data_IF_754798902683
#
_entry.id   IF_754798902683
#
_cell.length_a   1.000
_cell.length_b   1.000
_cell.length_c   1.000
_cell.angle_alpha   90.00
_cell.angle_beta   90.00
_cell.angle_gamma   90.00
#
_symmetry.space_group_name_H-M   'P 1'
#
loop_
_entity.id
_entity.type
_entity.pdbx_description
1 polymer ?
#
# COMPACT_ATOMS: atom_id res chain seq x y z
N UNK A 1 48.49 27.71 34.29
CA UNK A 1 48.15 26.90 33.70
C UNK A 1 46.83 26.38 32.97
N UNK A 2 46.55 27.06 31.36
CA UNK A 2 45.52 27.24 30.80
C UNK A 2 44.96 26.09 30.51
N UNK A 3 43.70 25.77 30.97
CA UNK A 3 42.97 24.50 30.82
C UNK A 3 42.12 25.12 29.32
N UNK A 4 42.13 24.51 28.08
CA UNK A 4 41.75 25.26 26.91
C UNK A 4 40.33 23.53 26.67
N UNK A 5 39.71 24.45 26.63
CA UNK A 5 38.00 23.51 26.80
C UNK A 5 37.59 23.71 25.20
N UNK A 6 37.78 22.64 24.53
CA UNK A 6 37.65 22.81 23.17
C UNK A 6 36.15 22.44 23.04
N UNK A 7 35.17 23.42 23.22
CA UNK A 7 33.90 22.95 22.89
C UNK A 7 33.56 22.13 21.69
N UNK A 8 33.36 20.91 21.59
CA UNK A 8 32.70 20.26 20.09
C UNK A 8 31.98 20.86 19.75
N UNK A 9 31.76 21.85 19.12
CA UNK A 9 30.07 22.22 18.84
C UNK A 9 29.70 21.11 17.48
N UNK A 10 28.91 20.28 18.17
CA UNK A 10 28.12 19.44 17.01
C UNK A 10 27.13 20.34 16.29
N UNK A 11 27.41 20.70 15.47
CA UNK A 11 26.62 20.92 14.06
C UNK A 11 25.37 20.07 13.72
N UNK A 12 24.73 19.78 14.31
CA UNK A 12 22.98 19.27 13.82
C UNK A 12 23.18 19.59 12.51
N UNK A 13 23.89 19.18 11.21
CA UNK A 13 22.81 19.39 10.02
C UNK A 13 22.30 18.70 9.69
N UNK A 14 21.09 19.38 10.07
CA UNK A 14 19.61 18.86 10.18
C UNK A 14 19.72 18.84 8.11
N UNK A 15 19.99 18.06 7.80
CA UNK A 15 19.60 17.46 6.35
C UNK A 15 18.09 18.05 6.20
N UNK A 16 17.87 18.77 5.03
CA UNK A 16 16.57 19.17 4.08
C UNK A 16 15.75 18.19 4.00
N UNK A 17 14.58 18.31 4.60
CA UNK A 17 13.97 16.80 4.27
C UNK A 17 13.31 16.91 2.91
N UNK A 18 13.51 15.77 2.11
CA UNK A 18 12.90 14.65 0.74
C UNK A 18 11.56 15.85 0.70
N UNK A 19 10.90 16.36 -0.24
CA UNK A 19 10.01 16.88 -0.56
C UNK A 19 9.43 15.92 -1.78
N UNK A 20 8.05 15.63 -1.01
CA UNK A 20 7.29 14.62 -2.07
C UNK A 20 5.73 15.36 -2.66
N UNK A 21 5.70 15.03 -3.59
CA UNK A 21 4.22 15.62 -3.85
C UNK A 21 2.88 14.45 -4.04
N UNK A 22 1.62 14.66 -4.21
CA UNK A 22 1.17 13.10 -4.39
C UNK A 22 0.00 14.09 -5.54
N UNK A 23 0.28 12.82 -6.23
CA UNK A 23 -1.16 12.98 -6.84
C UNK A 23 -2.62 12.19 -6.96
N UNK A 24 -3.42 12.94 -6.83
CA UNK A 24 -4.88 12.26 -6.40
C UNK A 24 -4.96 11.94 -4.73
N UNK A 25 -5.85 12.82 -4.46
CA UNK A 25 -6.26 12.68 -2.74
C UNK A 25 -7.09 12.03 -2.66
N UNK A 26 -7.19 10.71 -2.92
CA UNK A 26 -8.27 10.15 -2.84
C UNK A 26 -8.26 9.36 -1.41
N UNK A 27 -8.95 8.36 -1.39
CA UNK A 27 -9.02 7.66 -0.23
C UNK A 27 -6.75 7.23 0.38
N UNK A 28 -6.48 6.43 -0.95
CA UNK A 28 -4.70 6.37 -0.23
C UNK A 28 -4.42 7.11 -0.10
N UNK A 29 -4.31 8.20 -0.68
CA UNK A 29 -3.49 9.54 -1.02
C UNK A 29 -3.73 10.62 0.59
N UNK A 30 -4.66 10.26 0.97
CA UNK A 30 -4.96 11.06 2.39
C UNK A 30 -4.57 10.22 3.39
N UNK A 31 -4.64 9.13 3.44
CA UNK A 31 -3.90 8.19 4.54
C UNK A 31 -2.44 7.93 4.28
N UNK A 32 -1.83 8.16 3.15
CA UNK A 32 -0.51 8.18 3.14
C UNK A 32 -0.08 9.69 3.75
N UNK A 33 -0.86 10.76 3.10
CA UNK A 33 -0.43 12.28 3.77
C UNK A 33 -0.71 12.05 5.04
N UNK A 34 -1.67 11.58 6.18
CA UNK A 34 -1.76 11.22 7.40
C UNK A 34 -0.63 10.85 8.28
N UNK A 35 -0.04 9.63 7.82
CA UNK A 35 0.87 8.78 8.08
C UNK A 35 2.24 9.34 7.46
N UNK A 36 2.47 10.37 6.44
CA UNK A 36 3.54 10.99 6.15
C UNK A 36 3.95 12.62 7.07
N UNK A 37 2.88 12.97 7.90
CA UNK A 37 2.97 14.23 8.63
C UNK A 37 4.17 14.44 9.54
N UNK A 38 4.73 13.74 9.95
CA UNK A 38 5.87 13.15 11.42
C UNK A 38 7.02 13.10 10.99
N UNK A 39 7.07 11.74 9.88
CA UNK A 39 8.52 11.62 9.03
C UNK A 39 9.45 12.96 9.28
N UNK A 40 10.91 11.86 9.53
CA UNK A 40 11.91 13.07 9.85
C UNK A 40 12.69 13.04 8.47
N UNK A 41 12.64 12.04 7.56
CA UNK A 41 13.20 11.95 6.33
C UNK A 41 12.40 13.05 5.06
N UNK A 42 11.70 12.84 4.90
CA UNK A 42 10.81 13.42 3.87
C UNK A 42 9.52 14.51 4.95
N UNK A 43 8.58 15.13 3.88
CA UNK A 43 7.37 15.72 3.83
C UNK A 43 6.78 16.02 2.62
N UNK A 44 5.58 16.20 2.90
CA UNK A 44 4.51 16.18 1.79
C UNK A 44 4.26 17.55 1.70
N UNK A 45 5.11 18.38 0.37
CA UNK A 45 4.95 19.97 0.13
C UNK A 45 3.47 20.50 -0.94
N UNK A 46 3.06 19.48 -1.72
CA UNK A 46 2.47 19.46 -2.71
C UNK A 46 1.28 18.70 -3.31
N UNK A 47 0.04 18.69 -3.30
CA UNK A 47 -1.11 17.62 -3.30
C UNK A 47 -1.80 18.42 -4.79
N UNK A 48 -1.96 17.47 -6.02
CA UNK A 48 -2.21 17.86 -7.03
C UNK A 48 -4.17 17.05 -7.12
N UNK A 49 -4.98 17.20 -7.05
CA UNK A 49 -6.34 16.72 -7.38
C UNK A 49 -7.30 17.91 -8.24
N UNK A 50 -8.05 17.53 -8.59
CA UNK A 50 -8.97 18.34 -9.54
C UNK A 50 -10.27 18.83 -8.42
N UNK A 51 -10.23 18.02 -7.35
CA UNK A 51 -11.61 19.08 -6.38
C UNK A 51 -11.16 20.10 -5.68
N UNK A 52 -11.81 20.92 -5.46
CA UNK A 52 -11.64 22.15 -4.55
C UNK A 52 -10.97 22.15 -3.06
N UNK A 53 -10.45 23.03 -2.68
CA UNK A 53 -9.46 23.07 -1.14
C UNK A 53 -10.41 22.96 -0.45
N UNK A 54 -11.66 23.62 -0.83
CA UNK A 54 -12.58 23.33 1.40
C UNK A 54 -13.25 21.58 1.04
N UNK A 55 -13.77 21.11 0.13
CA UNK A 55 -13.74 19.98 -0.05
C UNK A 55 -12.48 18.81 0.38
N UNK A 56 -11.30 18.79 -0.25
CA UNK A 56 -9.97 18.32 0.24
C UNK A 56 -9.57 18.48 1.51
N UNK A 57 -9.95 19.39 2.21
CA UNK A 57 -9.71 20.17 3.75
C UNK A 57 -10.79 19.10 4.43
N UNK A 58 -11.97 19.24 4.58
CA UNK A 58 -13.28 18.53 5.15
C UNK A 58 -12.62 17.50 5.00
N UNK A 59 -12.83 16.60 3.44
CA UNK A 59 -12.32 14.45 3.96
C UNK A 59 -11.19 14.39 4.18
N UNK A 60 -10.00 15.23 4.42
CA UNK A 60 -9.02 14.91 4.98
C UNK A 60 -9.42 15.32 6.55
N UNK A 61 -10.15 15.91 7.15
CA UNK A 61 -10.62 16.29 8.46
C UNK A 61 -11.50 15.08 8.99
N UNK A 62 -12.25 14.74 8.22
CA UNK A 62 -13.42 13.59 8.60
C UNK A 62 -13.27 12.28 7.34
N UNK A 63 -13.23 11.43 8.12
CA UNK A 63 -12.91 10.03 7.04
C UNK A 63 -14.10 8.93 8.53
N UNK A 64 -14.71 8.78 7.37
CA UNK A 64 -15.95 7.42 7.86
C UNK A 64 -15.24 6.35 8.32
N UNK A 65 -14.43 5.55 8.01
CA UNK A 65 -13.46 4.15 8.62
C UNK A 65 -12.38 4.50 9.58
N UNK A 66 -11.49 5.66 9.41
CA UNK A 66 -10.30 5.91 10.23
C UNK A 66 -10.13 7.37 10.67
N UNK A 67 -11.83 7.64 11.03
CA UNK A 67 -12.43 8.72 12.58
C UNK A 67 -11.93 9.89 11.60
N UNK A 68 -11.65 11.18 12.89
CA UNK A 68 -11.36 12.48 12.52
C UNK A 68 -9.58 12.40 12.52
N UNK A 69 -9.04 13.59 11.78
CA UNK A 69 -7.86 13.34 11.33
C UNK A 69 -7.22 14.26 13.19
N UNK A 70 -6.65 13.58 13.35
CA UNK A 70 -5.67 14.31 14.57
C UNK A 70 -4.60 15.60 14.64
N UNK A 71 -5.70 16.38 14.34
CA UNK A 71 -4.43 17.81 13.78
C UNK A 71 -5.62 18.81 13.43
N UNK A 72 -4.83 19.83 12.81
CA UNK A 72 -5.81 21.45 12.71
C UNK A 72 -5.57 21.12 10.89
N UNK A 73 -6.55 21.42 10.35
CA UNK A 73 -6.88 21.55 9.04
C UNK A 73 -7.56 22.76 8.78
N UNK A 74 -7.17 23.67 8.22
CA UNK A 74 -7.54 24.85 7.44
C UNK A 74 -7.34 25.20 5.47
N UNK A 75 -8.07 26.38 5.52
CA UNK A 75 -7.64 27.10 3.67
C UNK A 75 -7.01 28.00 3.65
N UNK A 76 -6.20 28.58 3.58
CA UNK A 76 -5.78 29.77 2.72
C UNK A 76 -5.55 30.28 1.14
N UNK A 77 -5.99 30.47 0.67
CA UNK A 77 -6.56 30.86 -0.98
C UNK A 77 -7.05 29.20 -1.48
N UNK A 78 -5.87 28.61 -2.48
CA UNK A 78 -5.89 28.05 -2.74
C UNK A 78 -5.52 26.56 -2.49
N UNK A 79 -4.97 26.74 -1.07
CA UNK A 79 -4.19 26.23 -0.35
C UNK A 79 -4.20 25.26 0.85
N UNK A 80 -4.24 23.83 1.29
CA UNK A 80 -4.58 23.44 2.46
C UNK A 80 -3.48 24.19 3.51
N UNK A 81 -3.92 24.27 4.83
CA UNK A 81 -2.54 24.59 6.33
C UNK A 81 -3.20 23.24 6.93
N UNK A 82 -2.23 22.83 7.11
CA UNK A 82 -2.47 21.45 7.89
C UNK A 82 -1.26 21.89 8.93
N UNK A 83 -1.36 21.99 10.40
CA UNK A 83 -0.87 21.63 11.46
C UNK A 83 0.42 23.38 11.20
N UNK A 84 -0.05 24.15 10.50
CA UNK A 84 0.17 25.56 10.66
C UNK A 84 1.07 25.56 9.34
N UNK A 85 1.22 24.39 8.49
CA UNK A 85 2.81 24.17 7.43
C UNK A 85 1.08 24.05 6.26
N UNK A 86 1.80 24.88 5.18
CA UNK A 86 1.10 24.99 3.66
C UNK A 86 1.64 23.69 3.18
N UNK A 87 0.39 23.28 2.51
CA UNK A 87 0.40 22.73 0.99
C UNK A 87 -0.03 22.62 0.06
N UNK A 88 0.63 23.45 -0.99
CA UNK A 88 0.34 23.49 -2.05
C UNK A 88 -0.71 22.66 -2.64
N UNK A 89 -1.92 23.41 -3.87
CA UNK A 89 -2.82 22.65 -4.16
C UNK A 89 -2.76 22.76 -5.32
N UNK A 90 -2.70 22.02 -6.28
CA UNK A 90 -2.94 21.86 -7.78
C UNK A 90 -3.95 21.54 -8.48
N UNK A 91 -4.31 21.40 -9.91
CA UNK A 91 -5.63 21.09 -9.99
C UNK A 91 -5.37 20.42 -11.42
N UNK A 92 -4.32 19.77 -12.12
CA UNK A 92 -3.87 19.72 -13.03
C UNK A 92 -4.13 18.49 -13.52
N UNK A 93 -5.06 18.00 -15.20
CA UNK A 93 -5.65 16.82 -15.50
C UNK A 93 -3.88 16.05 -15.69
N UNK A 94 -2.93 16.92 -16.48
CA UNK A 94 -2.04 15.89 -17.16
C UNK A 94 -0.91 16.17 -16.54
N UNK A 95 0.16 14.91 -16.09
CA UNK A 95 1.06 14.71 -14.94
C UNK A 95 2.03 15.55 -15.65
N UNK A 96 2.33 15.80 -16.81
CA UNK A 96 4.01 16.40 -17.56
C UNK A 96 3.61 18.11 -17.05
N UNK A 97 1.83 18.59 -16.95
CA UNK A 97 1.90 19.79 -16.39
C UNK A 97 1.95 20.13 -15.14
N UNK A 98 2.03 19.27 -14.11
CA UNK A 98 2.54 19.84 -12.93
C UNK A 98 3.85 20.14 -12.65
N UNK A 99 4.09 21.19 -11.37
CA UNK A 99 5.46 22.07 -10.75
C UNK A 99 6.23 20.97 -10.04
N UNK A 100 5.89 19.84 -10.40
CA UNK A 100 6.99 19.05 -9.65
C UNK A 100 8.43 20.00 -9.29
N UNK A 101 9.34 19.94 -10.61
CA UNK A 101 10.55 20.36 -10.57
C UNK A 101 10.35 22.23 -9.61
N UNK A 102 9.50 23.02 -10.01
CA UNK A 102 9.04 24.16 -9.28
C UNK A 102 9.17 24.35 -7.75
N UNK A 103 8.41 23.12 -6.98
CA UNK A 103 7.80 22.70 -6.08
C UNK A 103 8.96 22.25 -5.58
N UNK A 104 9.90 21.85 -6.38
CA UNK A 104 11.06 20.86 -6.12
C UNK A 104 10.34 19.20 -5.25
N UNK A 105 9.54 19.03 -5.60
CA UNK A 105 9.47 17.48 -5.17
C UNK A 105 10.37 16.69 -5.73
N UNK A 106 11.07 15.91 -4.82
CA UNK A 106 11.77 14.81 -5.67
C UNK A 106 11.24 13.16 -5.70
N UNK A 107 10.10 13.10 -4.91
CA UNK A 107 9.79 11.63 -5.05
C UNK A 107 8.28 12.66 -4.85
N UNK A 108 6.91 11.41 -6.30
CA UNK A 108 5.80 11.51 -5.89
C UNK A 108 5.31 10.26 -5.71
N UNK A 109 4.16 10.03 -5.31
CA UNK A 109 3.24 9.14 -5.16
C UNK A 109 2.04 9.64 -6.57
N UNK A 110 1.75 8.31 -6.62
CA UNK A 110 0.86 8.65 -8.16
C UNK A 110 -0.40 7.53 -7.56
N UNK A 111 -1.47 8.47 -6.96
CA UNK A 111 -2.44 7.76 -6.30
C UNK A 111 -3.66 7.92 -6.95
N UNK A 112 -3.76 8.64 -8.53
CA UNK A 112 -5.24 8.60 -8.98
C UNK A 112 -5.48 7.12 -9.43
N UNK A 113 -5.02 5.88 -9.73
CA UNK A 113 -5.49 4.75 -10.28
C UNK A 113 -5.41 4.95 -11.86
N UNK A 114 -5.04 6.49 -12.56
CA UNK A 114 -5.35 6.85 -13.94
C UNK A 114 -3.67 6.43 -14.98
N UNK A 115 -2.85 6.64 -13.75
CA UNK A 115 -1.72 6.98 -14.82
C UNK A 115 -0.98 6.25 -14.03
N UNK A 116 -0.95 4.50 -14.25
CA UNK A 116 -0.59 3.32 -13.83
C UNK A 116 0.22 2.18 -14.93
N UNK A 117 0.83 3.07 -16.27
CA UNK A 117 1.59 2.80 -17.09
C UNK A 117 2.54 3.36 -16.72
N UNK A 118 4.03 2.86 -17.52
CA UNK A 118 5.45 3.32 -17.54
C UNK A 118 5.05 4.67 -18.07
N UNK A 119 4.63 5.03 -19.48
CA UNK A 119 4.21 5.90 -20.11
C UNK A 119 3.77 7.21 -19.49
N UNK A 120 2.74 6.13 -18.66
CA UNK A 120 1.69 7.34 -18.34
C UNK A 120 2.69 7.99 -16.72
N UNK A 121 3.04 7.34 -16.19
CA UNK A 121 4.05 7.65 -14.63
C UNK A 121 5.02 8.41 -15.06
N UNK A 122 5.41 8.22 -16.45
CA UNK A 122 6.72 8.85 -16.95
C UNK A 122 6.56 10.32 -16.88
N UNK A 123 5.36 11.24 -17.41
CA UNK A 123 4.59 12.33 -17.66
C UNK A 123 5.13 12.89 -15.52
N UNK A 124 5.50 12.70 -14.55
CA UNK A 124 5.95 13.17 -13.57
C UNK A 124 7.15 13.24 -13.79
N UNK A 125 8.01 12.15 -14.39
CA UNK A 125 9.44 12.44 -14.27
C UNK A 125 9.88 13.15 -15.53
N UNK A 126 9.23 13.44 -16.34
CA UNK A 126 9.48 15.15 -16.93
C UNK A 126 8.68 16.18 -16.59
N UNK A 127 8.13 15.87 -15.24
CA UNK A 127 7.34 17.25 -14.88
C UNK A 127 9.07 17.32 -13.63
N UNK A 128 9.69 17.05 -13.61
CA UNK A 128 11.05 17.28 -12.94
C UNK A 128 10.78 16.44 -11.32
N UNK A 129 9.90 15.40 -10.88
CA UNK A 129 9.90 14.45 -10.14
C UNK A 129 11.38 13.49 -10.39
N UNK A 130 12.14 13.07 -9.44
CA UNK A 130 12.94 11.95 -9.71
C UNK A 130 12.48 10.43 -9.29
N UNK A 131 11.80 10.42 -8.62
CA UNK A 131 10.78 8.58 -8.69
C UNK A 131 9.79 9.30 -8.58
N UNK A 132 8.90 8.14 -9.12
CA UNK A 132 7.48 7.95 -8.68
C UNK A 132 6.72 6.10 -8.46
N UNK A 133 6.32 6.70 -6.97
CA UNK A 133 5.59 5.62 -6.48
C UNK A 133 4.01 5.47 -6.44
N UNK A 134 3.96 4.64 -7.64
CA UNK A 134 2.62 3.67 -8.37
C UNK A 134 1.94 3.19 -7.10
N UNK A 135 0.66 3.94 -6.35
CA UNK A 135 -0.10 3.34 -5.48
C UNK A 135 -1.26 2.60 -6.23
N UNK A 136 -1.47 1.21 -7.00
CA UNK A 136 -1.53 0.63 -7.64
C UNK A 136 -0.54 -0.45 -8.04
N UNK A 137 -1.01 -1.76 -8.94
CA UNK A 137 -0.24 -2.40 -9.38
C UNK A 137 -0.20 -1.51 -11.30
N UNK A 138 1.12 -1.83 -11.44
CA UNK A 138 1.76 -1.19 -12.81
C UNK A 138 0.75 -1.82 -13.95
N UNK A 139 0.42 -1.43 -14.95
CA UNK A 139 -0.54 -1.66 -16.05
C UNK A 139 0.30 -2.63 -17.09
N UNK A 140 1.48 -2.47 -17.30
CA UNK A 140 2.93 -2.74 -17.97
C UNK A 140 4.32 -2.88 -17.34
N UNK A 141 5.33 -3.38 -18.02
CA UNK A 141 6.38 -3.24 -17.43
C UNK A 141 6.90 -1.92 -17.20
N UNK A 142 7.02 -1.98 -15.71
CA UNK A 142 8.10 -1.02 -14.77
C UNK A 142 9.55 -1.16 -14.16
N UNK A 143 9.75 -0.20 -13.92
CA UNK A 143 11.40 -0.86 -12.93
C UNK A 143 11.28 -1.99 -12.09
N UNK A 144 10.55 -1.95 -10.89
CA UNK A 144 10.11 -2.30 -10.09
C UNK A 144 8.93 -2.74 -9.28
N UNK A 145 8.23 -3.79 -9.17
CA UNK A 145 6.87 -4.04 -8.60
C UNK A 145 7.71 -4.77 -7.26
N UNK A 146 7.10 -3.95 -5.85
CA UNK A 146 7.96 -4.22 -4.52
C UNK A 146 7.11 -4.59 -3.58
N UNK A 147 6.89 -5.20 -2.64
CA UNK A 147 6.30 -5.77 -1.62
C UNK A 147 7.01 -6.03 -0.56
N UNK A 148 6.91 -4.99 0.49
CA UNK A 148 8.17 -4.48 1.23
C UNK A 148 8.04 -6.23 2.41
N UNK A 149 8.99 -6.72 2.95
CA UNK A 149 8.78 -7.73 3.54
C UNK A 149 9.35 -9.30 2.92
N UNK A 150 9.36 -8.84 1.13
CA UNK A 150 9.03 -10.31 0.43
C UNK A 150 10.19 -9.90 -0.29
N UNK A 151 10.33 -8.94 -1.08
CA UNK A 151 11.38 -8.53 -2.02
C UNK A 151 11.80 -7.51 -1.85
N UNK A 152 12.06 -7.01 -1.08
CA UNK A 152 12.47 -5.21 -0.63
C UNK A 152 13.87 -5.38 -0.63
N UNK A 153 14.68 -6.51 -0.33
CA UNK A 153 15.80 -6.17 -0.31
C UNK A 153 16.50 -6.20 -2.06
N UNK A 154 15.69 -6.56 -2.91
CA UNK A 154 15.89 -6.12 -4.45
C UNK A 154 15.86 -4.48 -4.70
N UNK A 155 15.57 -3.48 -4.05
CA UNK A 155 15.70 -1.84 -4.14
C UNK A 155 17.20 -2.11 -4.08
N UNK A 156 17.41 -1.34 -5.33
CA UNK A 156 18.88 -0.82 -5.75
C UNK A 156 18.83 0.89 -5.20
N UNK A 157 18.11 1.77 -5.58
CA UNK A 157 17.63 3.13 -5.58
C UNK A 157 17.89 3.67 -6.92
N UNK A 158 17.96 3.19 -7.96
CA UNK A 158 17.64 3.20 -9.43
C UNK A 158 17.13 3.39 -9.77
N UNK A 159 15.59 2.95 -9.75
CA UNK A 159 14.15 2.35 -9.95
C UNK A 159 13.70 3.74 -9.65
N UNK A 160 13.19 4.72 -11.26
CA UNK A 160 12.44 5.69 -11.37
C UNK A 160 10.65 5.67 -11.21
N UNK A 161 10.32 4.64 -11.42
CA UNK A 161 9.07 4.25 -11.45
C UNK A 161 8.81 2.72 -10.93
N UNK A 162 8.56 2.87 -9.42
CA UNK A 162 7.78 1.82 -8.37
C UNK A 162 6.45 1.56 -8.53
N UNK A 163 6.12 0.39 -8.25
CA UNK A 163 4.58 0.17 -7.88
C UNK A 163 4.68 -0.66 -6.60
N UNK A 164 4.20 0.01 -5.42
CA UNK A 164 3.79 -0.96 -4.15
C UNK A 164 2.74 -1.82 -4.83
N UNK A 165 2.51 -2.90 -5.83
CA UNK A 165 1.45 -3.85 -5.90
C UNK A 165 0.01 -3.46 -5.34
N UNK A 166 -0.90 -4.55 -5.15
CA UNK A 166 -2.09 -4.22 -4.42
C UNK A 166 -2.29 -4.60 -3.56
N UNK A 167 -3.06 -4.09 -2.66
CA UNK A 167 -3.44 -4.56 -1.27
C UNK A 167 -3.48 -6.03 -0.82
N UNK A 168 -3.91 -6.35 -1.65
CA UNK A 168 -4.39 -7.97 -1.57
C UNK A 168 -3.23 -9.02 -1.81
N UNK A 169 -2.13 -8.04 -2.74
CA UNK A 169 -1.07 -8.73 -2.96
C UNK A 169 0.06 -8.54 -2.48
N UNK A 170 -0.15 -7.33 -1.13
CA UNK A 170 0.80 -7.29 0.34
C UNK A 170 0.32 -8.25 1.11
N UNK A 171 -0.63 -8.60 0.99
CA UNK A 171 -0.88 -9.30 2.13
C UNK A 171 -0.71 -11.00 1.88
N UNK A 172 -1.07 -11.06 0.67
CA UNK A 172 -1.15 -12.88 -0.15
C UNK A 172 0.73 -12.83 -0.14
N UNK A 173 1.69 -11.93 -0.44
CA UNK A 173 2.94 -12.38 -0.67
C UNK A 173 3.88 -12.70 0.18
N UNK A 174 3.78 -11.95 1.47
CA UNK A 174 4.14 -12.92 3.02
C UNK A 174 3.89 -14.24 3.45
N UNK A 175 2.55 -14.64 2.96
CA UNK A 175 1.82 -15.94 3.79
C UNK A 175 2.64 -16.86 2.32
N UNK A 176 2.47 -16.38 0.99
CA UNK A 176 3.53 -17.07 0.50
C UNK A 176 4.29 -17.09 0.14
N UNK A 177 5.41 -16.49 0.24
CA UNK A 177 6.95 -16.78 0.50
C UNK A 177 7.46 -17.24 1.50
N UNK A 178 6.71 -17.31 2.73
CA UNK A 178 6.53 -18.08 4.45
C UNK A 178 6.89 -19.44 3.64
N UNK A 179 5.60 -20.30 2.81
CA UNK A 179 5.22 -21.25 2.19
C UNK A 179 5.86 -21.86 1.12
N UNK A 180 6.89 -20.82 0.28
CA UNK A 180 7.41 -21.32 -0.64
C UNK A 180 8.59 -22.07 -0.01
N UNK A 181 9.24 -20.68 0.85
CA UNK A 181 10.45 -21.01 1.27
C UNK A 181 10.38 -22.14 1.88
N UNK A 182 10.12 -23.03 3.08
CA UNK A 182 9.70 -23.62 4.34
C UNK A 182 9.01 -25.12 3.45
N UNK A 183 8.32 -25.27 2.66
CA UNK A 183 7.65 -26.48 2.22
C UNK A 183 7.81 -26.27 0.50
N UNK A 184 7.77 -25.17 -0.15
CA UNK A 184 7.88 -25.52 -1.66
C UNK A 184 5.96 -25.16 -1.95
N UNK A 185 5.58 -24.76 -3.05
CA UNK A 185 4.15 -24.76 -3.75
C UNK A 185 4.02 -25.31 -4.98
N UNK A 186 3.10 -26.30 -5.40
CA UNK A 186 3.01 -27.02 -6.37
C UNK A 186 2.15 -25.91 -7.44
N UNK A 187 0.99 -25.62 -6.78
CA UNK A 187 0.00 -24.43 -7.67
C UNK A 187 -1.13 -24.26 -6.02
N UNK A 188 -2.09 -23.68 -6.30
CA UNK A 188 -3.29 -23.23 -5.42
C UNK A 188 -4.03 -22.25 -6.20
N UNK A 189 -5.35 -21.57 -5.36
CA UNK A 189 -6.38 -20.92 -5.45
C UNK A 189 -6.32 -19.91 -4.35
N UNK A 190 -6.31 -18.63 -4.56
CA UNK A 190 -7.04 -17.60 -3.82
C UNK A 190 -8.10 -17.13 -3.97
N UNK A 191 -9.06 -16.71 -3.08
CA UNK A 191 -10.54 -15.99 -2.97
C UNK A 191 -9.51 -14.63 -1.81
N UNK A 192 -10.12 -13.21 -2.35
CA UNK A 192 -10.09 -12.42 -1.77
C UNK A 192 -11.44 -11.80 -1.18
N UNK A 193 -11.91 -12.35 0.04
CA UNK A 193 -13.17 -11.50 0.57
C UNK A 193 -12.68 -10.26 0.78
N UNK A 194 -13.31 -9.07 0.15
CA UNK A 194 -12.42 -7.74 0.17
C UNK A 194 -13.63 -6.71 0.24
N UNK A 195 -13.26 -5.79 1.05
CA UNK A 195 -14.28 -4.10 1.86
C UNK A 195 -15.10 -3.95 -0.27
N UNK A 196 -15.92 -3.32 -0.08
CA UNK A 196 -15.85 -2.18 -1.25
C UNK A 196 -15.27 -1.20 -1.70
N UNK A 197 -15.36 -1.09 -3.07
CA UNK A 197 -14.09 -0.16 -3.43
C UNK A 197 -14.72 1.11 -4.21
N UNK A 198 -14.17 2.26 -4.26
CA UNK A 198 -15.06 3.32 -4.97
C UNK A 198 -14.50 2.92 -7.15
N UNK A 199 -14.07 2.07 -7.25
CA UNK A 199 -14.62 1.35 -8.53
C UNK A 199 -16.01 0.33 -8.20
N UNK A 200 -16.78 0.38 -7.40
CA UNK A 200 -17.96 -0.06 -7.33
C UNK A 200 -19.36 0.94 -7.60
N UNK A 201 -20.35 0.77 -8.45
CA UNK A 201 -21.28 0.87 -7.98
C UNK A 201 -22.18 1.15 -7.05
N UNK A 202 -22.76 2.47 -6.01
CA UNK A 202 -23.20 2.28 -4.50
C UNK A 202 -25.09 1.63 -5.35
N UNK A 203 -25.51 1.53 -6.49
CA UNK A 203 -27.03 1.31 -6.67
C UNK A 203 -26.50 0.98 -8.26
N UNK A 204 -27.26 -0.17 -8.83
CA UNK A 204 -27.62 -0.38 -10.29
C UNK A 204 -26.98 1.14 -11.08
N UNK A 205 -26.04 0.82 -11.74
CA UNK A 205 -25.63 1.77 -12.79
C UNK A 205 -24.50 1.17 -13.78
N UNK A 206 -24.53 1.36 -14.74
CA UNK A 206 -23.08 0.96 -15.91
C UNK A 206 -22.01 0.54 -15.71
N UNK A 207 -21.29 -0.20 -16.03
CA UNK A 207 -19.81 -0.43 -15.69
C UNK A 207 -19.60 -1.66 -16.26
N UNK A 208 -18.29 -1.61 -17.04
CA UNK A 208 -17.24 -2.71 -17.55
C UNK A 208 -17.21 -3.97 -17.22
N UNK A 209 -16.97 -4.23 -16.08
CA UNK A 209 -17.54 -5.43 -15.37
C UNK A 209 -19.37 -5.78 -15.09
N UNK A 210 -19.72 -6.36 -15.70
CA UNK A 210 -21.31 -6.15 -15.46
C UNK A 210 -22.13 -7.13 -13.95
N UNK A 211 -21.14 -7.15 -13.09
CA UNK A 211 -21.09 -7.83 -11.60
C UNK A 211 -20.94 -6.56 -10.90
N UNK A 212 -20.07 -5.73 -10.61
CA UNK A 212 -19.46 -4.34 -10.48
C UNK A 212 -20.67 -3.64 -10.97
N UNK A 213 -21.60 -4.08 -11.76
CA UNK A 213 -22.46 -2.82 -12.43
C UNK A 213 -23.48 -2.81 -10.93
N UNK A 214 -23.44 -3.53 -10.55
CA UNK A 214 -25.00 -3.97 -8.91
C UNK A 214 -24.20 -3.45 -8.05
N UNK A 215 -25.33 -3.04 -7.16
CA UNK A 215 -25.14 -2.67 -6.01
C UNK A 215 -24.58 -3.03 -4.83
N UNK A 216 -23.42 -2.62 -4.34
CA UNK A 216 -21.98 -2.38 -3.82
C UNK A 216 -22.81 -2.80 -2.14
N UNK A 217 -23.31 -2.36 -1.65
CA UNK A 217 -23.70 -2.19 -0.68
C UNK A 217 -25.07 -3.35 -0.30
N UNK A 218 -25.73 -4.29 -1.00
CA UNK A 218 -26.51 -4.96 -1.03
C UNK A 218 -26.13 -6.45 -1.42
N UNK A 219 -25.00 -6.38 -2.32
CA UNK A 219 -24.08 -7.66 -2.51
C UNK A 219 -23.39 -8.00 -2.40
N UNK A 220 -22.71 -9.29 -2.48
CA UNK A 220 -21.51 -10.49 -2.78
C UNK A 220 -21.49 -10.14 -4.25
N UNK A 221 -20.49 -9.46 -4.54
CA UNK A 221 -19.74 -9.64 -6.16
C UNK A 221 -18.89 -10.10 -6.49
N UNK A 222 -18.99 -11.64 -6.84
CA UNK A 222 -17.46 -11.77 -7.29
C UNK A 222 -17.22 -11.05 -8.95
N UNK A 223 -15.75 -10.87 -9.03
CA UNK A 223 -14.57 -10.32 -9.27
C UNK A 223 -13.33 -10.86 -9.76
N UNK A 224 -13.03 -10.31 -11.40
CA UNK A 224 -11.29 -10.62 -11.19
C UNK A 224 -10.56 -9.73 -10.26
N UNK A 225 -9.41 -10.45 -9.77
CA UNK A 225 -7.91 -9.89 -9.38
C UNK A 225 -6.91 -10.17 -9.87
N UNK A 226 -6.20 -9.12 -10.09
CA UNK A 226 -4.80 -9.58 -10.83
C UNK A 226 -3.54 -10.01 -9.60
N UNK A 227 -4.26 -9.85 -8.30
CA UNK A 227 -3.39 -9.92 -6.88
C UNK A 227 -2.72 -11.46 -7.48
N UNK A 228 -3.28 -12.56 -7.60
CA UNK A 228 -2.46 -13.68 -7.75
C UNK A 228 -2.29 -13.84 -8.27
N UNK A 229 -1.80 -13.05 -9.79
CA UNK A 229 -0.91 -13.30 -11.11
C UNK A 229 0.14 -12.63 -10.55
N UNK A 230 0.13 -11.69 -9.96
CA UNK A 230 1.10 -10.31 -9.52
C UNK A 230 1.98 -11.04 -8.78
N UNK A 231 1.86 -12.39 -7.90
CA UNK A 231 2.68 -12.78 -7.10
C UNK A 231 4.17 -13.25 -7.20
N UNK A 232 3.95 -13.76 -9.21
CA UNK A 232 4.91 -14.20 -10.07
C UNK A 232 6.26 -12.92 -9.91
N UNK A 233 5.56 -11.78 -9.96
CA UNK A 233 6.22 -10.54 -9.92
C UNK A 233 7.46 -10.19 -9.17
N UNK A 234 6.61 -10.53 -7.69
CA UNK A 234 7.66 -10.66 -6.27
C UNK A 234 8.51 -12.07 -6.16
N UNK A 235 8.12 -13.11 -6.30
CA UNK A 235 8.50 -14.22 -5.70
C UNK A 235 8.47 -15.13 -7.18
N UNK A 236 9.58 -14.89 -8.38
CA UNK A 236 9.38 -16.10 -9.43
C UNK A 236 9.21 -17.14 -9.55
N UNK A 237 9.27 -17.98 -8.18
CA UNK A 237 8.84 -18.96 -8.12
C UNK A 237 7.94 -19.39 -8.05
N UNK A 238 6.61 -18.87 -7.84
CA UNK A 238 5.42 -18.86 -8.12
C UNK A 238 4.64 -18.78 -9.60
N UNK A 239 5.49 -18.28 -10.38
CA UNK A 239 5.04 -17.45 -11.49
C UNK A 239 4.16 -18.80 -12.62
N UNK A 240 2.89 -18.56 -12.33
CA UNK A 240 1.66 -19.68 -13.17
C UNK A 240 1.72 -20.56 -12.05
N UNK A 241 1.95 -20.86 -10.54
CA UNK A 241 1.39 -21.38 -9.80
C UNK A 241 0.27 -21.29 -8.89
N UNK A 242 -0.34 -19.81 -8.95
CA UNK A 242 -1.59 -19.34 -8.29
C UNK A 242 -2.29 -18.58 -9.43
N UNK A 243 -3.73 -18.95 -8.88
CA UNK A 243 -4.83 -17.58 -9.56
C UNK A 243 -5.91 -17.99 -8.68
N UNK A 244 -6.94 -17.12 -9.12
CA UNK A 244 -7.79 -16.44 -7.85
C UNK A 244 -9.12 -15.26 -8.60
N UNK A 245 -9.70 -15.09 -7.55
CA UNK A 245 -10.69 -14.10 -7.85
C UNK A 245 -11.16 -13.22 -6.32
N UNK A 246 -11.75 -11.95 -6.33
CA UNK A 246 -12.51 -11.67 -5.64
C UNK A 246 -13.41 -11.42 -5.31
N UNK A 247 -14.08 -11.99 -4.07
CA UNK A 247 -15.33 -11.73 -3.53
C UNK A 247 -15.49 -10.25 -2.80
N UNK A 248 -16.16 -9.05 -3.75
CA UNK A 248 -16.73 -8.05 -3.21
C UNK A 248 -17.80 -8.18 -1.78
N UNK A 249 -17.59 -7.13 -0.67
CA UNK A 249 -18.76 -7.97 0.27
C UNK A 249 -19.09 -6.21 0.65
N UNK A 250 -20.38 -6.26 1.32
CA UNK A 250 -20.64 -4.77 1.85
C UNK A 250 -20.30 -4.59 3.23
N UNK A 251 -19.03 -4.38 3.23
CA UNK A 251 -17.85 -3.82 4.28
C UNK A 251 -17.24 -2.56 3.60
N UNK A 252 -16.95 -1.49 4.94
CA UNK A 252 -16.65 -0.34 4.20
C UNK A 252 -14.53 -0.58 4.09
N UNK A 253 -14.26 -1.46 5.22
CA UNK A 253 -12.60 -2.01 5.10
C UNK A 253 -12.77 -3.01 5.73
N UNK A 254 -11.74 -3.40 6.13
CA UNK A 254 -11.17 -4.70 6.56
C UNK A 254 -11.40 -6.25 5.70
N UNK A 255 -10.12 -6.59 4.52
CA UNK A 255 -10.26 -7.36 3.64
C UNK A 255 -9.66 -8.97 4.12
N UNK A 256 -10.20 -9.81 3.89
CA UNK A 256 -9.23 -11.54 3.84
C UNK A 256 -8.73 -11.88 2.43
N UNK A 257 -7.95 -12.51 2.52
CA UNK A 257 -7.53 -13.26 1.74
C UNK A 257 -7.36 -15.29 2.48
N UNK A 258 -8.26 -15.88 1.31
CA UNK A 258 -8.15 -16.97 1.80
C UNK A 258 -7.27 -17.73 0.78
N UNK A 259 -6.30 -19.05 0.89
CA UNK A 259 -5.75 -19.71 -0.09
C UNK A 259 -5.58 -20.93 0.29
N UNK A 260 -6.10 -21.83 -0.64
CA UNK A 260 -5.74 -23.02 -0.51
C UNK A 260 -4.80 -23.52 -1.89
N UNK A 261 -3.60 -24.23 -1.30
CA UNK A 261 -2.55 -24.64 -2.09
C UNK A 261 -2.25 -25.98 -1.98
N UNK A 262 -1.24 -26.55 -2.93
CA UNK A 262 -0.74 -27.87 -2.54
C UNK A 262 0.82 -27.56 -2.46
N UNK A 263 1.11 -27.99 -1.08
CA UNK A 263 2.75 -28.17 -1.08
C UNK A 263 3.55 -28.85 -1.67
N UNK A 264 4.80 -28.70 -2.05
CA UNK A 264 6.00 -29.94 -2.17
C UNK A 264 5.81 -30.56 -1.42
N UNK A 265 6.07 -30.38 -0.11
CA UNK A 265 6.49 -31.05 1.22
C UNK A 265 5.36 -31.22 1.96
N UNK A 266 4.61 -32.24 2.37
CA UNK A 266 3.32 -32.15 3.60
C UNK A 266 3.79 -31.36 4.77
N UNK A 267 2.82 -30.66 4.89
CA UNK A 267 3.33 -29.86 6.60
C UNK A 267 2.02 -29.87 7.55
N UNK A 268 2.15 -29.92 9.11
CA UNK A 268 1.11 -29.95 9.36
C UNK A 268 0.46 -28.38 10.10
N UNK A 269 -0.59 -28.32 10.71
CA UNK A 269 -1.49 -26.89 11.28
C UNK A 269 0.45 -26.40 11.71
N UNK A 270 0.40 -27.35 13.05
CA UNK A 270 1.07 -27.11 14.28
C UNK A 270 2.74 -26.21 13.07
N UNK A 271 3.32 -26.88 12.07
CA UNK A 271 4.49 -26.12 11.22
C UNK A 271 4.17 -25.69 10.55
N UNK A 272 3.15 -25.11 10.06
CA UNK A 272 2.74 -23.92 8.98
C UNK A 272 2.81 -22.69 9.93
N UNK A 273 2.11 -22.75 10.95
CA UNK A 273 1.92 -21.43 12.43
C UNK A 273 3.16 -21.13 12.23
N UNK A 274 4.21 -22.35 13.01
CA UNK A 274 5.32 -22.12 13.56
C UNK A 274 5.81 -21.31 12.47
N UNK A 275 6.38 -21.24 11.41
CA UNK A 275 6.72 -20.66 10.11
C UNK A 275 6.08 -19.34 10.23
N UNK A 276 5.10 -19.55 10.16
CA UNK A 276 4.35 -17.91 10.01
C UNK A 276 5.05 -16.96 11.43
N UNK A 277 4.46 -17.77 12.17
CA UNK A 277 5.15 -17.13 13.38
C UNK A 277 6.38 -16.45 13.24
N UNK A 278 7.81 -17.39 13.38
CA UNK A 278 8.97 -17.25 13.30
C UNK A 278 9.01 -15.96 12.01
N UNK A 279 8.50 -15.69 10.97
CA UNK A 279 8.71 -15.07 10.31
C UNK A 279 8.20 -13.53 10.58
N UNK A 280 6.83 -13.75 11.44
CA UNK A 280 6.47 -12.64 11.61
C UNK A 280 7.22 -11.50 12.92
N UNK A 281 8.35 -12.74 13.89
CA UNK A 281 8.76 -12.05 14.86
C UNK A 281 9.98 -11.84 14.25
N UNK A 282 10.84 -12.44 12.89
CA UNK A 282 11.87 -12.09 12.12
C UNK A 282 11.80 -11.41 10.97
N UNK A 283 12.35 -11.62 9.20
CA UNK A 283 12.74 -10.94 8.53
C UNK A 283 10.60 -9.80 8.24
N UNK A 284 10.16 -10.63 8.08
CA UNK A 284 8.72 -10.20 8.29
C UNK A 284 8.00 -9.37 9.04
N UNK A 285 8.89 -8.81 10.42
CA UNK A 285 8.21 -8.43 11.40
C UNK A 285 7.84 -6.48 10.96
N UNK A 286 6.82 -6.32 10.86
CA UNK A 286 6.13 -4.99 10.67
C UNK A 286 5.59 -4.97 9.26
N UNK A 287 5.24 -6.26 8.84
CA UNK A 287 4.43 -6.39 7.80
C UNK A 287 3.87 -7.75 7.77
N UNK A 288 4.04 -8.74 8.12
CA UNK A 288 3.48 -9.90 8.25
C UNK A 288 3.28 -10.08 10.67
N UNK A 289 1.82 -10.17 10.50
CA UNK A 289 1.57 -10.20 12.23
C UNK A 289 0.43 -11.52 12.11
N UNK A 290 1.03 -12.17 13.15
CA UNK A 290 0.50 -13.51 13.86
C UNK A 290 -0.26 -13.78 14.78
N UNK A 291 -1.35 -13.88 14.58
CA UNK A 291 -2.40 -13.66 15.19
C UNK A 291 -2.94 -15.22 15.80
N UNK A 292 -3.81 -15.26 17.17
CA UNK A 292 -4.21 -16.27 17.61
C UNK A 292 -5.42 -15.91 18.30
N UNK A 293 -5.96 -14.59 18.01
CA UNK A 293 -7.54 -14.63 18.75
C UNK A 293 -8.50 -14.91 17.22
N UNK A 294 -9.85 -15.08 17.54
CA UNK A 294 -10.62 -15.11 16.87
C UNK A 294 -10.99 -14.13 16.01
N UNK A 295 -10.83 -13.22 15.77
CA UNK A 295 -10.68 -11.78 14.95
C UNK A 295 -11.74 -11.36 13.59
N UNK A 296 -12.66 -10.68 13.42
CA UNK A 296 -13.33 -10.46 11.85
C UNK A 296 -12.62 -8.83 11.64
N UNK A 297 -13.47 -8.50 10.59
CA UNK A 297 -12.81 -7.60 9.77
C UNK A 297 -13.02 -5.98 10.49
N UNK A 298 -13.93 -5.61 11.73
CA UNK A 298 -13.94 -4.81 12.34
C UNK A 298 -12.59 -4.27 12.99
N UNK A 299 -11.74 -5.22 13.31
CA UNK A 299 -10.72 -5.76 14.41
C UNK A 299 -9.48 -5.08 14.39
N UNK A 300 -9.58 -5.24 12.26
CA UNK A 300 -8.26 -5.06 11.64
C UNK A 300 -7.98 -3.66 11.15
N UNK A 301 -8.95 -2.93 11.51
CA UNK A 301 -9.25 -1.57 10.49
C UNK A 301 -8.63 -0.71 11.62
N UNK A 302 -7.36 0.02 11.26
CA UNK A 302 -6.59 0.78 11.69
C UNK A 302 -4.88 -0.15 11.72
N UNK A 303 -4.87 -1.51 11.28
CA UNK A 303 -3.67 -2.07 11.05
C UNK A 303 -2.75 -1.74 10.58
N UNK A 304 -1.54 -1.17 10.81
CA UNK A 304 -0.85 -1.08 9.64
C UNK A 304 0.10 -2.28 9.13
N UNK A 305 0.22 -3.26 9.85
CA UNK A 305 0.76 -4.12 8.80
C UNK A 305 0.29 -4.72 7.52
N UNK A 306 0.97 -5.31 6.68
CA UNK A 306 0.33 -5.56 5.10
C UNK A 306 -0.46 -7.21 5.63
N UNK A 307 -0.39 -8.10 6.33
CA UNK A 307 -0.76 -9.10 6.62
C UNK A 307 -0.86 -9.70 8.26
N UNK A 308 -2.45 -10.02 8.59
CA UNK A 308 -2.27 -10.37 9.88
C UNK A 308 -2.77 -11.94 9.51
N UNK A 309 -1.92 -12.68 9.86
CA UNK A 309 -2.30 -14.30 9.60
C UNK A 309 -2.83 -14.47 11.05
N UNK A 310 -4.18 -15.64 10.30
CA UNK A 310 -5.11 -16.22 11.38
C UNK A 310 -4.46 -17.22 11.59
N UNK A 311 -3.76 -18.06 12.50
CA UNK A 311 -3.45 -19.07 12.90
C UNK A 311 -4.42 -20.00 13.15
N UNK A 312 -5.95 -19.42 13.56
CA UNK A 312 -6.55 -20.32 14.06
C UNK A 312 -7.40 -21.35 12.82
N UNK A 313 -7.34 -20.09 11.47
CA UNK A 313 -8.02 -20.88 10.71
C UNK A 313 -7.08 -21.50 9.41
N UNK A 314 -5.59 -21.97 9.63
CA UNK A 314 -4.94 -22.83 9.43
C UNK A 314 -5.49 -24.40 9.27
N UNK A 315 -5.29 -24.66 8.09
CA UNK A 315 -6.10 -26.43 7.97
C UNK A 315 -5.03 -27.14 7.06
N UNK A 316 -4.83 -28.41 7.31
CA UNK A 316 -3.63 -29.37 6.73
C UNK A 316 -4.46 -30.37 6.61
N UNK A 317 -4.54 -31.02 5.31
CA UNK A 317 -4.67 -32.46 4.77
C UNK A 317 -4.09 -33.02 3.86
N UNK A 318 -2.92 -33.67 4.59
CA UNK A 318 -1.59 -34.01 3.69
C UNK A 318 -0.48 -32.97 3.52
N UNK A 319 -0.37 -32.72 1.94
CA UNK A 319 -0.14 -31.52 0.80
C UNK A 319 -0.89 -30.63 1.19
N UNK A 320 -2.31 -31.21 0.90
CA UNK A 320 -2.90 -29.82 0.37
C UNK A 320 -3.42 -29.00 1.99
N UNK A 321 -3.21 -27.63 1.81
CA UNK A 321 -3.36 -26.74 2.83
C UNK A 321 -4.03 -25.28 2.58
N UNK A 322 -4.69 -24.89 3.95
CA UNK A 322 -5.23 -23.58 3.41
C UNK A 322 -4.92 -22.48 4.68
N UNK A 323 -4.89 -21.04 4.21
CA UNK A 323 -4.13 -20.15 5.10
C UNK A 323 -5.17 -19.01 5.03
N UNK A 324 -4.98 -17.73 5.75
CA UNK A 324 -5.91 -17.28 5.61
C UNK A 324 -5.28 -15.65 6.22
N UNK A 325 -5.35 -14.87 5.58
CA UNK A 325 -4.54 -13.34 6.11
C UNK A 325 -5.62 -12.35 6.21
N UNK A 326 -5.45 -11.43 7.00
CA UNK A 326 -6.51 -10.19 7.17
C UNK A 326 -5.36 -8.87 6.85
N UNK A 327 -6.14 -8.28 6.52
CA UNK A 327 -5.70 -6.89 6.11
C UNK A 327 -6.39 -5.51 5.88
N UNK A 328 -5.95 -4.41 6.20
CA UNK A 328 -6.72 -3.01 6.39
C UNK A 328 -6.29 -3.01 4.82
N UNK A 329 -7.31 -2.69 3.91
CA UNK A 329 -6.59 -2.94 2.88
C UNK A 329 -6.56 -1.21 2.49
N UNK A 330 -6.73 -0.36 3.07
CA UNK A 330 -6.49 0.82 2.99
C UNK A 330 -5.19 1.55 3.90
N UNK A 331 -5.21 1.45 4.92
CA UNK A 331 -4.07 1.87 5.92
C UNK A 331 -3.11 1.10 6.04
N UNK A 332 -3.50 -0.47 5.83
CA UNK A 332 -1.94 -1.68 6.06
C UNK A 332 -1.43 -1.04 4.20
N UNK A 333 -1.82 -0.94 3.83
CA UNK A 333 -1.69 -0.56 1.98
C UNK A 333 -0.62 0.76 2.21
N UNK A 334 -1.58 1.59 2.60
CA UNK A 334 -0.44 3.38 2.58
C UNK A 334 0.20 3.21 3.47
N UNK A 335 0.61 2.53 4.81
CA UNK A 335 1.87 2.52 5.19
C UNK A 335 2.52 1.95 4.39
N UNK A 336 2.65 1.16 3.67
CA UNK A 336 3.55 0.47 2.74
C UNK A 336 4.64 1.67 1.71
N UNK A 337 3.09 2.41 1.24
CA UNK A 337 3.71 3.50 0.34
C UNK A 337 4.60 4.81 0.98
N UNK A 338 4.05 4.88 2.50
CA UNK A 338 5.18 5.77 3.09
C UNK A 338 6.23 5.13 3.76
N UNK A 339 6.20 3.58 3.88
CA UNK A 339 8.06 3.12 3.91
C UNK A 339 8.62 2.95 2.84
N UNK A 340 7.94 2.94 1.09
CA UNK A 340 8.53 3.26 0.02
C UNK A 340 9.03 4.50 -0.12
N UNK A 341 8.53 5.29 0.26
CA UNK A 341 9.25 6.92 0.27
C UNK A 341 10.02 6.96 1.39
N UNK A 342 10.13 6.45 2.91
CA UNK A 342 11.20 6.32 3.37
C UNK A 342 12.54 6.23 3.05
N UNK A 343 12.28 4.81 2.68
CA UNK A 343 13.25 4.09 1.84
C UNK A 343 14.24 4.78 0.42
N UNK A 344 13.27 5.35 -0.70
CA UNK A 344 13.17 6.16 -1.57
C UNK A 344 13.86 7.53 -1.10
N UNK A 345 13.76 8.43 -0.51
CA UNK A 345 13.97 9.57 0.58
C UNK A 345 15.71 9.31 0.23
N UNK A 346 16.22 7.97 0.43
CA UNK A 346 17.87 7.94 1.00
C UNK A 346 18.63 8.14 -0.03
N UNK A 347 17.49 8.26 -1.61
CA UNK A 347 18.35 7.83 -2.47
C UNK A 347 18.06 8.98 -3.77
N UNK A 348 17.70 10.31 -3.33
CA UNK A 348 17.26 11.54 -3.86
C UNK A 348 17.95 12.51 -3.89
#
# INVERSE_FOLDING_TARGET
MIINTNVVQYRNDIMAKVKVGINGFGRIGRLVFRQALNNPNYEIVAINDLCDPKTLAHLLKYDSTHKKFNGEVSVEGSNLVVNGKVITITAQRDPASLPWKELGCDLVVESTGLFTSREAASKHLAAGAKKVIISAPAKDKIDATIVLGVNGDSITGKEEIISNASCTTNCLAPMMKVLEDNFGIEKGFMTTVHAYTNDQNILDLPHSDLRRARSAAMSIIPTSTGAAKAIGEVIPELVGKLDGFAMRVPVSDGSVTDVTCILTKPATKAEINAAMKAASEGAMKGFLEYCEDPIVSQDIVGNPNSCIFDSLLTMSSGNMVKVVGWYDNELGYSTRVTDLLDIYSKFV
#
